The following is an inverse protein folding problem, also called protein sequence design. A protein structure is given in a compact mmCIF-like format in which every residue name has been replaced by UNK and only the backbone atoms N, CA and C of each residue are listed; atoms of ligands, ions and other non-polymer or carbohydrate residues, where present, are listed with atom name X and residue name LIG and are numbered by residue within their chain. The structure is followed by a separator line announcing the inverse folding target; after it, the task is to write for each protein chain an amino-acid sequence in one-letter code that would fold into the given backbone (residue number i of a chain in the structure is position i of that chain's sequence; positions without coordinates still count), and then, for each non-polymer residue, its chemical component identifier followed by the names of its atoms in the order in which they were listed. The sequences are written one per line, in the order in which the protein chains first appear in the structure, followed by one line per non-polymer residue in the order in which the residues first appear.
data_IF_706811588198
#
_entry.id   IF_706811588198
#
_cell.length_a   1.000
_cell.length_b   1.000
_cell.length_c   1.000
_cell.angle_alpha   90.00
_cell.angle_beta   90.00
_cell.angle_gamma   90.00
#
_symmetry.space_group_name_H-M   'P 1'
#
loop_
_entity.id
_entity.type
_entity.pdbx_description
1 polymer ?
#
# COMPACT_ATOMS: atom_id res chain seq x y z
N UNK A 1 2.37 -7.60 -9.33
CA UNK A 1 2.59 -8.23 -8.15
C UNK A 1 1.77 -9.30 -8.01
N UNK A 2 1.58 -10.83 -7.40
CA UNK A 2 1.03 -11.73 -7.18
C UNK A 2 0.48 -11.65 -5.60
N UNK A 3 -0.99 -11.82 -5.47
CA UNK A 3 -1.76 -11.51 -4.76
C UNK A 3 -1.69 -12.77 -3.85
N UNK A 4 -1.32 -13.12 -2.55
CA UNK A 4 -1.30 -14.24 -1.95
C UNK A 4 -1.89 -14.24 -0.50
N UNK A 5 -2.97 -13.60 -0.21
CA UNK A 5 -3.53 -13.07 1.31
C UNK A 5 -3.77 -14.33 2.04
N UNK A 6 -3.34 -14.31 3.65
CA UNK A 6 -3.51 -15.29 4.29
C UNK A 6 -3.87 -15.11 5.25
N UNK A 7 -3.98 -13.56 6.25
CA UNK A 7 -4.81 -12.86 7.29
C UNK A 7 -5.16 -11.58 7.35
N UNK A 8 -5.93 -11.29 7.89
CA UNK A 8 -6.19 -9.95 8.34
C UNK A 8 -6.46 -8.63 7.14
N UNK A 9 -5.61 -8.11 7.02
CA UNK A 9 -5.34 -6.76 6.24
C UNK A 9 -5.05 -7.02 4.68
N UNK A 10 -4.35 -8.20 4.66
CA UNK A 10 -3.53 -8.65 3.58
C UNK A 10 -5.19 -8.80 2.80
N UNK A 11 -6.36 -9.36 2.61
CA UNK A 11 -7.57 -9.21 1.93
C UNK A 11 -7.91 -7.71 1.14
N UNK A 12 -7.91 -6.79 2.05
CA UNK A 12 -7.67 -5.38 1.82
C UNK A 12 -6.89 -4.90 0.78
N UNK A 13 -5.78 -5.29 0.79
CA UNK A 13 -4.26 -5.13 0.21
C UNK A 13 -4.59 -5.84 -0.56
N UNK A 14 -5.14 -6.67 -1.39
CA UNK A 14 -5.35 -7.33 -2.53
C UNK A 14 -6.35 -6.93 -2.98
N UNK A 15 -7.56 -6.46 -2.46
CA UNK A 15 -8.70 -5.86 -3.22
C UNK A 15 -8.02 -4.28 -4.17
N UNK A 16 -7.02 -3.39 -2.97
CA UNK A 16 -6.53 -2.62 -3.74
C UNK A 16 -5.46 -2.67 -4.42
N UNK A 17 -5.18 -3.39 -4.64
CA UNK A 17 -3.70 -4.13 -5.65
C UNK A 17 -4.26 -4.50 -6.67
N UNK A 18 -5.02 -5.40 -6.69
CA UNK A 18 -6.06 -5.94 -7.62
C UNK A 18 -7.00 -5.41 -8.46
N UNK A 19 -8.19 -4.62 -7.87
CA UNK A 19 -9.08 -4.06 -8.15
C UNK A 19 -9.07 -2.70 -8.29
N UNK A 20 -8.26 -1.99 -7.84
CA UNK A 20 -8.42 -0.63 -7.71
C UNK A 20 -6.81 0.03 -8.53
N UNK A 21 -6.04 -0.37 -8.60
CA UNK A 21 -4.70 0.31 -8.57
C UNK A 21 -4.32 -0.25 -9.99
N UNK A 22 -4.61 -1.91 -9.58
CA UNK A 22 -4.86 -2.32 -10.95
C UNK A 22 -3.37 -3.14 -11.60
N UNK A 23 -2.67 -3.26 -10.80
CA UNK A 23 -1.03 -3.76 -10.87
C UNK A 23 -0.87 -5.42 -10.16
N UNK A 24 -1.68 -6.11 -9.85
CA UNK A 24 -1.41 -7.77 -9.65
C UNK A 24 -2.52 -8.05 -10.41
N UNK A 25 -1.92 -9.56 -10.05
CA UNK A 25 -3.23 -10.83 -9.92
C UNK A 25 -3.28 -12.00 -8.98
N UNK A 26 -4.57 -11.98 -8.64
CA UNK A 26 -4.97 -12.63 -7.83
C UNK A 26 -4.70 -14.08 -8.10
N UNK A 27 -4.08 -14.89 -6.86
CA UNK A 27 -3.95 -16.15 -7.18
C UNK A 27 -5.31 -17.33 -6.66
N UNK A 28 -6.39 -16.79 -5.74
CA UNK A 28 -7.85 -17.24 -5.51
C UNK A 28 -8.12 -17.64 -4.03
N UNK A 29 -6.85 -17.38 -3.06
CA UNK A 29 -7.10 -17.51 -2.17
C UNK A 29 -8.86 -16.58 -1.40
N UNK A 30 -9.77 -17.35 -0.91
CA UNK A 30 -11.02 -16.24 -0.83
C UNK A 30 -11.15 -16.67 0.98
N UNK A 31 -10.71 -17.18 1.60
CA UNK A 31 -10.84 -17.41 3.19
C UNK A 31 -9.53 -16.92 3.96
N UNK A 32 -9.16 -16.42 5.21
CA UNK A 32 -8.37 -16.29 6.10
C UNK A 32 -8.07 -17.78 6.54
N UNK A 33 -6.71 -17.70 6.65
CA UNK A 33 -6.66 -18.99 7.62
C UNK A 33 -6.44 -18.99 9.09
N UNK A 34 -6.71 -19.39 10.20
CA UNK A 34 -6.79 -19.14 10.97
C UNK A 34 -5.99 -19.94 12.25
N UNK A 35 -5.15 -19.80 12.82
CA UNK A 35 -4.04 -20.52 13.61
C UNK A 35 -5.29 -21.48 14.69
N UNK A 36 -5.30 -22.50 14.68
CA UNK A 36 -5.45 -23.46 15.30
C UNK A 36 -6.71 -23.76 15.01
N UNK A 37 -7.48 -23.82 14.07
CA UNK A 37 -8.96 -24.67 13.38
C UNK A 37 -8.26 -25.85 12.80
N UNK A 38 -7.92 -27.23 13.15
CA UNK A 38 -7.36 -28.03 12.75
C UNK A 38 -8.58 -29.12 11.87
N UNK A 39 -9.02 -27.69 10.28
CA UNK A 39 -9.77 -28.15 9.47
C UNK A 39 -8.92 -28.65 8.10
N UNK A 40 -9.32 -30.02 7.99
CA UNK A 40 -8.68 -30.32 6.86
C UNK A 40 -9.94 -29.77 5.40
N UNK A 41 -10.67 -28.84 5.89
CA UNK A 41 -11.78 -28.26 4.91
C UNK A 41 -10.63 -26.65 4.40
N UNK A 42 -9.67 -26.28 5.25
CA UNK A 42 -9.10 -25.09 4.57
C UNK A 42 -7.60 -25.27 4.39
N UNK A 43 -6.96 -26.56 4.26
CA UNK A 43 -5.65 -26.46 4.08
C UNK A 43 -5.16 -26.76 2.37
N UNK A 44 -6.02 -26.82 1.37
CA UNK A 44 -5.72 -26.03 0.31
C UNK A 44 -6.86 -25.40 -0.43
N UNK A 45 -6.65 -24.45 -0.46
CA UNK A 45 -7.36 -23.53 -1.16
C UNK A 45 -7.49 -22.71 -2.58
N UNK A 46 -6.23 -23.37 -3.12
CA UNK A 46 -5.46 -23.08 -4.67
C UNK A 46 -4.84 -24.08 -4.82
N UNK A 47 -5.45 -24.19 -6.55
CA UNK A 47 -5.43 -25.73 -7.29
C UNK A 47 -3.54 -25.32 -7.64
N UNK A 48 -2.61 -25.51 -8.16
CA UNK A 48 -1.50 -25.38 -9.05
C UNK A 48 -1.73 -24.80 -10.49
N UNK A 49 -3.05 -25.53 -10.89
CA UNK A 49 -3.51 -24.92 -12.43
C UNK A 49 -3.98 -23.28 -12.14
N UNK A 50 -4.76 -22.94 -11.16
CA UNK A 50 -4.72 -21.69 -10.45
C UNK A 50 -3.32 -21.08 -10.10
N UNK A 51 -2.77 -21.64 -9.86
CA UNK A 51 -1.12 -20.72 -9.58
C UNK A 51 -0.58 -20.50 -10.80
N UNK A 52 -0.76 -21.44 -11.76
CA UNK A 52 -0.35 -21.53 -12.88
C UNK A 52 -0.73 -20.48 -14.03
N UNK A 53 -2.03 -20.21 -13.69
CA UNK A 53 -3.18 -19.03 -14.96
C UNK A 53 -2.99 -17.30 -14.51
N UNK A 54 -1.96 -17.74 -12.86
CA UNK A 54 -1.59 -16.27 -11.82
C UNK A 54 -0.64 -16.28 -12.64
N UNK A 55 0.36 -16.52 -12.50
CA UNK A 55 1.68 -16.83 -13.22
C UNK A 55 1.94 -16.20 -14.61
N UNK A 56 1.16 -16.86 -15.16
CA UNK A 56 1.06 -17.09 -16.82
C UNK A 56 0.10 -15.40 -17.02
N UNK A 57 -0.76 -15.06 -16.63
CA UNK A 57 -1.42 -13.45 -16.61
C UNK A 57 -0.48 -12.47 -16.16
N UNK A 58 0.33 -13.01 -15.46
CA UNK A 58 1.43 -11.67 -14.88
C UNK A 58 2.53 -11.53 -15.18
N UNK A 59 2.84 -12.84 -16.08
CA UNK A 59 4.46 -13.04 -16.81
C UNK A 59 4.42 -12.96 -18.36
N UNK A 60 3.16 -13.67 -18.93
CA UNK A 60 2.87 -13.09 -20.69
C UNK A 60 3.30 -11.83 -21.15
N UNK A 61 3.42 -11.63 -22.47
CA UNK A 61 3.76 -10.58 -23.10
C UNK A 61 2.25 -9.78 -23.28
N UNK A 62 1.53 -10.37 -22.95
CA UNK A 62 -0.05 -9.87 -23.62
C UNK A 62 -0.33 -8.38 -22.71
N UNK A 63 -1.19 -8.25 -23.52
CA UNK A 63 -1.62 -6.51 -23.46
C UNK A 63 -1.91 -6.38 -21.88
N UNK A 64 -2.46 -7.45 -21.19
CA UNK A 64 -3.24 -6.54 -19.83
C UNK A 64 -1.82 -6.56 -18.62
N UNK A 65 -0.92 -7.56 -19.00
CA UNK A 65 0.58 -7.86 -18.30
C UNK A 65 1.43 -6.26 -18.65
N UNK A 66 1.16 -6.22 -19.67
CA UNK A 66 2.25 -4.94 -20.57
C UNK A 66 1.13 -3.74 -19.55
N UNK A 67 -0.07 -3.18 -19.57
CA UNK A 67 -0.80 -2.70 -18.76
C UNK A 67 -0.37 -2.54 -17.43
N UNK A 68 -0.28 -3.66 -16.68
CA UNK A 68 -0.12 -4.35 -15.53
C UNK A 68 1.42 -3.63 -15.18
N UNK A 69 2.30 -4.04 -15.76
CA UNK A 69 3.78 -2.95 -15.73
C UNK A 69 3.84 -1.88 -16.24
N UNK A 70 3.11 -1.22 -16.71
CA UNK A 70 2.86 0.24 -17.12
C UNK A 70 2.97 0.88 -15.88
N UNK A 71 1.31 0.24 -15.10
CA UNK A 71 1.06 1.19 -14.13
C UNK A 71 1.71 0.90 -13.16
N UNK A 72 2.54 -0.30 -12.86
CA UNK A 72 3.52 -0.57 -11.59
C UNK A 72 4.83 0.68 -11.45
N UNK A 73 5.24 0.80 -12.88
CA UNK A 73 6.24 1.72 -13.31
C UNK A 73 5.32 2.95 -12.49
N UNK A 74 4.39 3.45 -13.50
CA UNK A 74 3.99 4.84 -13.22
C UNK A 74 3.89 4.82 -11.63
N UNK A 75 3.43 4.25 -11.21
CA UNK A 75 3.13 4.15 -9.64
C UNK A 75 4.49 4.40 -8.53
N UNK A 76 5.35 3.37 -9.10
CA UNK A 76 6.68 3.85 -8.60
C UNK A 76 7.54 5.10 -9.01
N UNK A 77 7.43 5.59 -10.10
CA UNK A 77 7.66 7.34 -10.21
C UNK A 77 6.72 8.17 -8.99
N UNK A 78 5.56 7.75 -8.77
CA UNK A 78 4.75 8.86 -8.40
C UNK A 78 5.02 8.62 -6.50
N UNK A 79 5.51 7.45 -6.46
CA UNK A 79 6.15 7.24 -4.83
C UNK A 79 7.30 7.75 -4.66
N UNK A 80 8.36 7.50 -5.41
CA UNK A 80 9.66 7.94 -5.27
C UNK A 80 9.61 9.95 -5.14
N UNK A 81 9.15 10.62 -6.18
CA UNK A 81 8.45 11.70 -6.29
C UNK A 81 7.79 12.44 -4.82
N UNK A 82 6.77 11.47 -4.30
CA UNK A 82 5.91 11.56 -3.36
C UNK A 82 6.93 12.03 -2.01
N UNK A 83 7.94 11.21 -2.10
CA UNK A 83 9.50 11.38 -0.40
C UNK A 83 10.42 12.01 -1.01
N UNK A 84 10.58 12.89 -1.83
CA UNK A 84 11.82 13.38 -2.32
C UNK A 84 11.02 15.17 -2.08
N UNK A 85 12.33 16.08 -1.72
CA UNK A 85 12.20 17.38 -1.14
C UNK A 85 11.19 17.88 -1.95
N UNK A 86 10.41 18.56 -1.27
CA UNK A 86 9.12 19.21 -1.54
C UNK A 86 7.91 18.46 -2.55
N UNK A 87 8.34 17.04 -2.19
CA UNK A 87 6.92 16.01 -2.66
C UNK A 87 5.55 16.35 -1.29
N UNK A 88 4.89 15.31 -1.74
CA UNK A 88 3.84 15.31 -0.67
C UNK A 88 3.84 14.86 0.40
N UNK A 89 4.29 13.36 0.63
CA UNK A 89 4.73 12.76 2.18
C UNK A 89 5.90 13.37 2.18
N UNK A 90 6.86 14.04 1.84
CA UNK A 90 7.52 15.10 2.25
C UNK A 90 6.91 16.07 3.34
N UNK A 91 6.19 16.85 2.57
CA UNK A 91 5.50 18.26 2.90
C UNK A 91 5.34 17.22 4.19
N UNK A 92 3.68 16.51 4.22
CA UNK A 92 3.10 16.14 5.11
C UNK A 92 4.07 16.02 6.44
N UNK A 93 5.44 14.74 6.29
CA UNK A 93 5.73 14.64 7.70
C UNK A 93 6.53 15.90 8.04
N UNK A 94 6.88 16.91 7.32
CA UNK A 94 7.24 18.40 7.58
C UNK A 94 6.13 19.24 8.56
N UNK A 95 5.43 19.22 7.92
CA UNK A 95 4.23 20.02 8.83
C UNK A 95 3.72 19.12 9.57
N UNK A 96 3.31 17.90 10.13
CA UNK A 96 3.27 16.86 11.07
C UNK A 96 4.19 17.23 12.46
N UNK A 97 5.71 17.50 11.62
CA UNK A 97 6.44 17.75 12.98
C UNK A 97 6.45 19.14 13.49
N UNK A 98 6.21 19.99 12.50
CA UNK A 98 5.38 21.29 12.72
C UNK A 98 4.79 21.81 14.00
N UNK A 99 3.99 20.92 13.91
CA UNK A 99 2.21 21.06 14.56
C UNK A 99 3.14 20.80 15.85
N UNK A 100 3.58 19.30 16.28
CA UNK A 100 3.87 18.99 17.06
C UNK A 100 4.67 19.68 17.89
N UNK A 101 5.82 20.62 17.22
CA UNK A 101 6.53 21.80 18.03
C UNK A 101 5.92 22.18 18.58
N UNK A 102 4.98 22.84 17.92
CA UNK A 102 4.10 24.18 17.91
C UNK A 102 3.34 23.59 19.20
N UNK A 103 2.47 22.44 18.98
CA UNK A 103 1.70 22.01 20.40
C UNK A 103 2.68 22.36 21.69
N UNK A 104 4.12 21.60 21.69
CA UNK A 104 4.78 21.59 23.05
C UNK A 104 5.71 22.75 23.14
N UNK A 105 5.77 24.05 22.62
CA UNK A 105 5.88 25.07 23.27
C UNK A 105 4.68 25.90 23.46
N UNK A 106 3.47 25.79 23.13
CA UNK A 106 2.11 26.08 23.81
C UNK A 106 1.96 25.43 25.00
N UNK A 107 2.06 23.85 25.28
CA UNK A 107 2.27 23.55 26.28
C UNK A 107 3.25 23.91 27.10
N UNK A 108 4.07 24.35 26.92
CA UNK A 108 5.56 24.52 27.85
C UNK A 108 4.94 26.56 27.96
N UNK A 109 4.19 27.32 27.66
CA UNK A 109 3.48 28.25 27.94
C UNK A 109 4.82 29.51 27.00
N UNK A 110 5.48 28.94 25.88
CA UNK A 110 6.52 29.87 25.34
C UNK A 110 5.67 30.61 24.01
N UNK A 111 4.19 29.89 24.41
CA UNK A 111 3.30 30.91 23.11
C UNK A 111 2.37 31.21 23.29
N UNK A 112 1.82 32.91 23.91
CA UNK A 112 1.08 33.07 24.28
C UNK A 112 0.82 34.04 22.68
N UNK A 113 -0.24 33.02 21.61
CA UNK A 113 -0.64 33.74 20.30
C UNK A 113 -0.77 32.55 19.16
N UNK A 114 -1.82 33.52 18.18
CA UNK A 114 -1.67 32.43 16.76
C UNK A 114 -0.25 32.77 15.90
N UNK A 115 0.33 31.45 16.13
CA UNK A 115 1.40 31.19 15.55
C UNK A 115 0.88 30.77 14.01
N UNK A 116 2.18 31.62 12.76
CA UNK A 116 1.77 31.72 11.49
C UNK A 116 2.82 30.74 11.14
N UNK A 117 2.75 29.43 10.62
CA UNK A 117 4.11 28.55 9.72
C UNK A 117 4.90 29.12 8.72
N UNK A 118 4.54 30.17 8.33
CA UNK A 118 5.23 30.99 7.14
C UNK A 118 6.84 31.65 8.04
N UNK A 119 6.34 31.78 9.05
CA UNK A 119 7.89 31.98 9.62
C UNK A 119 9.37 31.67 9.76
N UNK A 120 9.42 30.00 9.33
CA UNK A 120 10.57 29.71 9.24
C UNK A 120 11.22 28.81 8.30
N UNK A 121 11.00 29.87 7.27
CA UNK A 121 11.66 29.67 6.09
C UNK A 121 12.70 30.90 5.76
#
# INVERSE_FOLDING_TARGET
MLTWPVFSDTFRNEKLIVNVIKIGSRVGVDKPVFLGEDDDEHKVQVKKDEIKRAIEKLMDGEEEANEMRKRAKELGEMAERAVEEGGSSYLNVTLFIQDVIAEQARLAGLIEGNFSPDLLI
#
